data_IF_083767771118
#
_entry.id   IF_083767771118
#
_cell.length_a   1.000
_cell.length_b   1.000
_cell.length_c   1.000
_cell.angle_alpha   90.00
_cell.angle_beta   90.00
_cell.angle_gamma   90.00
#
_symmetry.space_group_name_H-M   'P 1'
#
loop_
_entity.id
_entity.type
_entity.pdbx_description
1 polymer ?
#
# COMPACT_ATOMS: atom_id res chain seq x y z
N UNK A 1 -20.11 -106.08 55.04
CA UNK A 1 -19.40 -105.63 54.37
C UNK A 1 -20.15 -104.28 53.99
N UNK A 2 -21.40 -104.32 54.20
CA UNK A 2 -21.73 -103.02 53.66
C UNK A 2 -21.67 -101.80 54.60
N UNK A 3 -21.43 -101.99 55.82
CA UNK A 3 -21.25 -101.00 56.81
C UNK A 3 -20.37 -99.94 56.52
N UNK A 4 -18.85 -100.73 56.49
CA UNK A 4 -17.46 -99.71 56.07
C UNK A 4 -17.68 -98.79 54.40
N UNK A 5 -18.58 -99.53 53.76
CA UNK A 5 -18.27 -98.73 52.06
C UNK A 5 -19.20 -97.45 52.41
N UNK A 6 -20.62 -97.77 53.53
CA UNK A 6 -21.36 -96.50 53.61
C UNK A 6 -20.30 -95.59 54.15
N UNK A 7 -19.43 -95.59 55.28
CA UNK A 7 -18.68 -95.04 56.02
C UNK A 7 -17.38 -93.98 55.27
N UNK A 8 -17.04 -95.01 54.17
CA UNK A 8 -16.50 -94.19 52.90
C UNK A 8 -17.00 -93.28 51.94
N UNK A 9 -18.43 -93.78 51.60
CA UNK A 9 -19.34 -92.97 50.60
C UNK A 9 -19.56 -91.30 51.39
N UNK A 10 -19.93 -91.57 52.60
CA UNK A 10 -20.41 -90.36 53.81
C UNK A 10 -19.00 -89.30 53.96
N UNK A 11 -18.17 -90.27 54.18
CA UNK A 11 -16.61 -89.49 54.61
C UNK A 11 -16.04 -88.65 53.19
N UNK A 12 -16.53 -89.40 52.14
CA UNK A 12 -16.37 -88.67 50.65
C UNK A 12 -17.10 -87.57 49.76
N UNK A 13 -18.64 -88.05 50.51
CA UNK A 13 -19.34 -86.65 50.28
C UNK A 13 -19.47 -85.38 51.12
N UNK A 14 -18.62 -85.65 52.59
CA UNK A 14 -18.47 -84.64 53.39
C UNK A 14 -16.93 -83.54 53.01
N UNK A 15 -16.06 -84.56 52.47
CA UNK A 15 -14.90 -83.87 52.19
C UNK A 15 -15.18 -82.93 50.41
N UNK A 16 -16.15 -83.79 49.81
CA UNK A 16 -16.42 -82.83 48.95
C UNK A 16 -17.43 -81.69 48.71
N UNK A 17 -18.44 -81.84 49.60
CA UNK A 17 -18.79 -80.75 50.48
C UNK A 17 -18.39 -79.41 50.97
N UNK A 18 -17.03 -79.95 52.16
CA UNK A 18 -16.49 -78.83 51.86
C UNK A 18 -15.45 -78.14 50.84
N UNK A 19 -14.61 -78.82 50.00
CA UNK A 19 -14.53 -78.55 49.23
C UNK A 19 -15.61 -77.98 47.94
N UNK A 20 -16.32 -77.87 47.92
CA UNK A 20 -17.81 -76.84 47.48
C UNK A 20 -17.56 -75.89 47.65
N UNK A 21 -17.98 -76.02 49.48
CA UNK A 21 -18.18 -74.91 50.04
C UNK A 21 -17.28 -73.81 50.25
N UNK A 22 -15.81 -74.15 50.21
CA UNK A 22 -14.45 -73.51 49.90
C UNK A 22 -14.42 -72.46 48.45
N UNK A 23 -14.90 -73.25 47.96
CA UNK A 23 -14.48 -72.50 45.81
C UNK A 23 -15.82 -71.74 46.07
N UNK A 24 -16.97 -71.88 46.77
CA UNK A 24 -17.82 -71.27 46.27
C UNK A 24 -17.37 -69.57 47.74
N UNK A 25 -16.70 -69.95 48.55
CA UNK A 25 -16.54 -68.76 49.57
C UNK A 25 -15.34 -68.20 48.68
N UNK A 26 -14.73 -68.34 48.01
CA UNK A 26 -13.36 -67.89 47.42
C UNK A 26 -14.02 -67.22 46.29
N UNK A 27 -15.04 -67.55 45.25
CA UNK A 27 -15.83 -66.67 44.49
C UNK A 27 -16.36 -65.73 44.90
N UNK A 28 -17.13 -66.09 46.22
CA UNK A 28 -17.84 -64.95 46.58
C UNK A 28 -17.31 -63.52 47.16
N UNK A 29 -15.99 -64.05 47.61
CA UNK A 29 -14.87 -62.96 48.08
C UNK A 29 -13.76 -61.89 46.73
N UNK A 30 -14.00 -63.42 45.97
CA UNK A 30 -13.30 -62.39 44.49
C UNK A 30 -14.28 -61.49 43.74
N UNK A 31 -15.55 -61.65 44.11
CA UNK A 31 -16.58 -60.89 43.41
C UNK A 31 -17.10 -59.55 43.93
N UNK A 32 -16.53 -60.01 45.28
CA UNK A 32 -17.00 -58.63 46.67
C UNK A 32 -15.51 -58.15 46.43
N UNK A 33 -14.53 -58.17 46.23
CA UNK A 33 -13.12 -57.34 46.02
C UNK A 33 -13.14 -56.76 44.69
N UNK A 34 -13.86 -57.54 43.44
CA UNK A 34 -13.95 -56.63 42.23
C UNK A 34 -15.08 -55.57 42.71
N UNK A 35 -16.10 -55.55 42.73
CA UNK A 35 -17.30 -54.99 43.57
C UNK A 35 -16.31 -53.23 43.93
N UNK A 36 -15.74 -53.56 45.37
CA UNK A 36 -15.05 -52.85 45.87
C UNK A 36 -14.24 -52.11 44.71
N UNK A 37 -13.40 -52.94 44.15
CA UNK A 37 -12.40 -52.26 43.13
C UNK A 37 -13.30 -51.09 42.21
N UNK A 38 -14.09 -51.71 41.68
CA UNK A 38 -15.35 -51.05 40.45
C UNK A 38 -15.87 -49.87 40.94
N UNK A 39 -16.14 -50.07 42.51
CA UNK A 39 -16.74 -48.63 43.30
C UNK A 39 -15.94 -47.43 43.34
N UNK A 40 -14.54 -47.87 43.87
CA UNK A 40 -13.74 -46.47 44.12
C UNK A 40 -13.22 -46.48 42.69
N UNK A 41 -13.19 -47.04 41.53
CA UNK A 41 -13.27 -46.56 40.30
C UNK A 41 -14.31 -45.31 39.78
N UNK A 42 -15.46 -45.97 40.24
CA UNK A 42 -16.86 -45.30 39.94
C UNK A 42 -16.18 -43.71 40.53
N UNK A 43 -16.37 -43.93 41.63
CA UNK A 43 -15.75 -42.75 42.36
C UNK A 43 -14.64 -41.52 41.79
N UNK A 44 -13.62 -41.85 41.65
CA UNK A 44 -12.59 -41.31 40.77
C UNK A 44 -13.05 -41.03 39.84
N UNK A 45 -13.55 -41.54 39.01
CA UNK A 45 -14.31 -41.36 37.42
C UNK A 45 -15.56 -39.76 37.87
N UNK A 46 -15.73 -39.98 38.88
CA UNK A 46 -17.00 -38.87 39.43
C UNK A 46 -16.66 -37.76 39.48
N UNK A 47 -15.18 -37.71 40.78
CA UNK A 47 -14.37 -36.95 41.37
C UNK A 47 -13.45 -36.31 40.24
N UNK A 48 -12.94 -36.76 38.83
CA UNK A 48 -12.40 -36.21 37.58
C UNK A 48 -13.88 -35.48 37.04
N UNK A 49 -15.01 -35.97 36.73
CA UNK A 49 -15.53 -35.45 35.95
C UNK A 49 -16.33 -34.27 36.58
N UNK A 50 -16.82 -33.87 38.27
CA UNK A 50 -16.86 -33.14 38.98
C UNK A 50 -16.00 -31.75 38.80
N UNK A 51 -14.19 -32.02 38.94
CA UNK A 51 -13.09 -30.71 38.87
C UNK A 51 -13.19 -30.72 37.19
N UNK A 52 -13.17 -31.48 36.33
CA UNK A 52 -13.40 -31.00 35.10
C UNK A 52 -14.37 -30.04 34.41
N UNK A 53 -16.06 -30.78 34.75
CA UNK A 53 -16.94 -29.85 34.73
C UNK A 53 -16.67 -28.49 35.95
N UNK A 54 -16.27 -28.35 36.61
CA UNK A 54 -15.85 -26.88 37.04
C UNK A 54 -14.74 -25.84 36.19
N UNK A 55 -13.76 -26.83 36.23
CA UNK A 55 -12.67 -25.92 35.46
C UNK A 55 -13.32 -25.35 33.91
N UNK A 56 -14.35 -25.99 33.27
CA UNK A 56 -14.61 -26.12 31.97
C UNK A 56 -16.08 -24.26 32.44
N UNK A 57 -16.36 -24.74 33.56
CA UNK A 57 -17.34 -23.46 33.84
C UNK A 57 -16.60 -22.32 34.13
N UNK A 58 -15.25 -22.30 34.52
CA UNK A 58 -14.55 -21.31 34.96
C UNK A 58 -13.76 -20.95 33.48
N UNK A 59 -13.58 -21.60 32.27
CA UNK A 59 -12.77 -21.10 31.16
C UNK A 59 -13.71 -20.59 30.95
N UNK A 60 -15.33 -20.92 30.29
CA UNK A 60 -16.26 -20.50 29.90
C UNK A 60 -16.58 -19.41 30.33
N UNK A 61 -16.32 -18.69 31.92
CA UNK A 61 -16.70 -17.36 32.43
C UNK A 61 -15.13 -16.57 31.76
N UNK A 62 -14.53 -16.75 32.01
CA UNK A 62 -12.78 -16.41 31.75
C UNK A 62 -13.15 -15.85 29.77
N UNK A 63 -13.69 -16.84 28.73
CA UNK A 63 -13.81 -16.30 27.59
C UNK A 63 -14.86 -15.20 27.22
N UNK A 64 -15.99 -15.45 27.97
CA UNK A 64 -17.07 -14.30 28.41
C UNK A 64 -16.53 -13.22 28.56
N UNK A 65 -15.58 -13.07 29.90
CA UNK A 65 -14.93 -11.63 30.10
C UNK A 65 -14.10 -11.21 29.17
N UNK A 66 -13.02 -12.01 28.31
CA UNK A 66 -12.44 -11.25 27.34
C UNK A 66 -13.10 -10.83 26.31
N UNK A 67 -14.18 -11.58 25.75
CA UNK A 67 -14.92 -11.27 24.92
C UNK A 67 -15.64 -9.99 24.90
N UNK A 68 -16.20 -9.64 26.36
CA UNK A 68 -16.58 -8.20 26.70
C UNK A 68 -15.26 -7.60 26.89
N UNK A 69 -14.35 -7.45 27.06
CA UNK A 69 -13.25 -6.89 27.13
C UNK A 69 -12.57 -6.60 25.29
N UNK A 70 -12.67 -7.68 24.92
CA UNK A 70 -13.22 -7.44 23.45
C UNK A 70 -13.98 -6.52 22.43
N UNK A 71 -15.06 -6.39 22.96
CA UNK A 71 -16.09 -5.71 22.50
C UNK A 71 -16.21 -3.91 22.66
N UNK A 72 -15.55 -3.47 24.02
CA UNK A 72 -15.32 -2.42 24.83
C UNK A 72 -14.15 -1.95 23.80
N UNK A 73 -13.16 -2.65 23.60
CA UNK A 73 -11.89 -2.41 23.33
C UNK A 73 -11.87 -2.18 21.68
N UNK A 74 -12.78 -2.96 20.96
CA UNK A 74 -13.58 -2.63 19.97
C UNK A 74 -14.53 -1.37 19.68
N UNK A 75 -15.51 -0.90 20.59
CA UNK A 75 -16.36 0.19 20.96
C UNK A 75 -15.72 1.55 20.60
N UNK A 76 -14.17 1.29 21.71
CA UNK A 76 -12.88 2.35 22.07
C UNK A 76 -12.73 3.01 20.71
N UNK A 77 -11.95 1.93 19.87
CA UNK A 77 -11.28 1.64 18.90
C UNK A 77 -12.09 2.47 17.67
N UNK A 78 -13.64 2.38 17.67
CA UNK A 78 -14.44 2.52 16.49
C UNK A 78 -14.64 4.26 16.79
N UNK A 79 -15.08 4.23 18.28
CA UNK A 79 -14.92 5.63 18.51
C UNK A 79 -13.79 6.74 18.37
N UNK A 80 -12.60 6.06 18.41
CA UNK A 80 -11.20 6.77 17.86
C UNK A 80 -10.93 6.75 17.03
N UNK A 81 -11.47 6.12 15.69
CA UNK A 81 -11.45 6.08 14.53
C UNK A 81 -12.53 6.96 13.73
N UNK A 82 -13.97 7.05 14.56
CA UNK A 82 -14.68 8.10 14.36
C UNK A 82 -13.61 9.73 14.80
N UNK A 83 -12.97 9.56 15.74
CA UNK A 83 -12.07 10.85 16.07
C UNK A 83 -11.15 10.83 14.62
N UNK A 84 -10.31 9.85 14.62
CA UNK A 84 -9.49 9.61 13.39
C UNK A 84 -9.93 9.44 11.87
N UNK A 85 -11.38 9.56 11.42
CA UNK A 85 -11.19 9.63 10.56
C UNK A 85 -11.93 10.97 10.54
N UNK A 86 -10.63 11.71 9.89
CA UNK A 86 -10.74 13.40 9.60
C UNK A 86 -11.98 14.58 9.84
N UNK A 87 -12.10 14.85 10.62
CA UNK A 87 -12.42 16.30 10.68
C UNK A 87 -12.02 16.90 9.97
N UNK A 88 -12.04 17.36 8.69
CA UNK A 88 -12.31 18.69 8.36
C UNK A 88 -12.66 19.85 8.76
N UNK A 89 -12.09 20.21 9.94
CA UNK A 89 -12.34 21.43 10.59
C UNK A 89 -11.83 22.63 9.86
N UNK A 90 -13.04 22.94 9.02
CA UNK A 90 -12.84 24.58 8.79
C UNK A 90 -13.14 25.28 10.36
N UNK A 91 -12.05 25.50 10.68
CA UNK A 91 -12.65 26.56 11.71
C UNK A 91 -12.36 28.22 10.92
N UNK A 92 -13.59 28.85 11.38
CA UNK A 92 -13.51 29.76 10.53
C UNK A 92 -12.39 31.09 9.70
N UNK A 93 -12.06 30.24 8.94
CA UNK A 93 -10.56 30.94 8.14
C UNK A 93 -10.65 31.55 6.82
N UNK A 94 -11.26 33.08 6.92
CA UNK A 94 -11.40 34.00 6.00
C UNK A 94 -10.15 33.69 4.83
N UNK A 95 -9.21 32.83 4.61
CA UNK A 95 -8.19 32.74 4.15
C UNK A 95 -7.77 31.58 3.37
N UNK A 96 -8.82 30.82 3.26
CA UNK A 96 -8.58 29.33 2.58
C UNK A 96 -7.46 28.40 3.13
N UNK A 97 -7.01 27.85 4.45
CA UNK A 97 -6.16 27.23 4.74
C UNK A 97 -6.95 25.82 5.40
N UNK A 98 -6.59 24.56 4.92
CA UNK A 98 -6.67 23.25 5.36
C UNK A 98 -5.84 22.82 5.64
N UNK A 99 -6.42 22.23 7.13
CA UNK A 99 -5.00 21.07 7.47
C UNK A 99 -5.61 20.43 7.61
N UNK A 100 -5.07 18.82 7.22
CA UNK A 100 -5.36 17.80 6.90
C UNK A 100 -4.24 16.54 7.88
N UNK A 101 -4.26 16.43 8.64
CA UNK A 101 -3.03 15.76 9.76
C UNK A 101 -3.59 14.22 10.14
N UNK A 102 -4.80 13.61 9.22
CA UNK A 102 -5.28 12.06 9.47
C UNK A 102 -4.65 11.10 8.51
N UNK A 103 -4.87 9.98 8.43
CA UNK A 103 -5.07 9.19 7.24
C UNK A 103 -6.23 8.65 6.37
N UNK A 104 -6.27 9.47 5.42
CA UNK A 104 -7.21 9.42 4.44
C UNK A 104 -7.38 7.87 4.00
N UNK A 105 -7.73 6.87 3.48
CA UNK A 105 -8.08 5.42 2.73
C UNK A 105 -9.02 5.74 1.41
N UNK A 106 -8.46 5.71 0.86
CA UNK A 106 -9.44 5.95 -0.80
C UNK A 106 -10.09 3.57 -0.99
N UNK A 107 -11.41 3.99 -1.73
CA UNK A 107 -12.08 2.49 -1.76
C UNK A 107 -11.23 1.60 -2.85
N UNK A 108 -11.05 0.75 -2.90
CA UNK A 108 -10.55 -0.62 -3.85
C UNK A 108 -11.58 -0.17 -5.00
N UNK A 109 -13.01 -0.25 -5.08
CA UNK A 109 -13.98 -0.63 -5.63
C UNK A 109 -13.69 0.65 -7.23
N UNK A 110 -13.33 0.34 -7.85
CA UNK A 110 -13.10 1.47 -9.59
C UNK A 110 -14.46 1.61 -9.91
N UNK A 111 -15.80 1.31 -9.45
CA UNK A 111 -16.69 1.55 -10.42
C UNK A 111 -17.43 2.80 -9.74
N UNK A 112 -16.27 3.06 -8.64
CA UNK A 112 -16.77 4.69 -7.97
C UNK A 112 -16.22 5.77 -7.73
N UNK A 113 -15.56 5.96 -9.03
CA UNK A 113 -14.81 6.65 -9.84
C UNK A 113 -15.47 6.89 -11.22
N UNK A 114 -15.33 8.11 -11.15
CA UNK A 114 -15.83 8.94 -12.61
C UNK A 114 -14.09 8.97 -13.78
N UNK A 115 -14.77 8.73 -14.64
CA UNK A 115 -13.59 9.07 -15.81
C UNK A 115 -12.77 10.16 -15.26
N UNK A 116 -11.57 10.04 -15.35
CA UNK A 116 -10.30 11.10 -15.12
C UNK A 116 -10.28 11.06 -13.91
N UNK A 117 -10.78 10.99 -12.75
CA UNK A 117 -10.94 11.45 -11.91
C UNK A 117 -10.05 11.19 -10.80
N UNK A 118 -9.79 12.47 -9.70
CA UNK A 118 -8.75 12.02 -8.57
C UNK A 118 -10.01 11.65 -7.48
N UNK A 119 -9.99 10.95 -6.70
CA UNK A 119 -11.07 10.40 -5.51
C UNK A 119 -10.25 11.44 -4.50
N UNK A 120 -9.56 12.01 -4.01
CA UNK A 120 -9.20 13.44 -3.45
C UNK A 120 -9.09 14.75 -4.52
N UNK A 121 -9.83 15.61 -5.03
CA UNK A 121 -9.88 16.64 -5.77
C UNK A 121 -10.65 18.02 -5.42
N UNK A 122 -9.49 19.01 -5.70
CA UNK A 122 -9.37 20.36 -5.30
C UNK A 122 -9.90 20.82 -6.21
N UNK A 123 -10.99 21.65 -6.77
CA UNK A 123 -11.12 21.97 -7.97
C UNK A 123 -12.18 23.42 -7.46
N UNK A 124 -11.82 24.27 -8.68
CA UNK A 124 -12.41 26.13 -8.51
C UNK A 124 -11.96 27.05 -7.03
N UNK A 125 -10.80 26.67 -6.59
CA UNK A 125 -10.86 27.72 -5.23
C UNK A 125 -9.57 28.51 -5.59
N UNK A 126 -9.48 29.42 -5.02
CA UNK A 126 -8.42 30.40 -5.01
C UNK A 126 -7.83 30.75 -3.17
N UNK A 127 -6.95 30.55 -3.30
CA UNK A 127 -6.32 31.03 -2.02
C UNK A 127 -6.01 29.55 -0.98
N UNK A 128 -6.06 29.10 -1.50
CA UNK A 128 -6.31 27.49 -0.81
C UNK A 128 -4.33 26.81 -0.04
N UNK A 129 -4.15 26.66 1.09
CA UNK A 129 -3.35 26.08 1.65
C UNK A 129 -3.64 24.92 2.47
N UNK A 130 -3.07 23.69 1.59
CA UNK A 130 -2.94 22.55 2.23
C UNK A 130 -1.99 22.31 2.98
N UNK A 131 -2.21 21.66 4.31
CA UNK A 131 -1.20 21.32 5.13
C UNK A 131 -0.99 20.54 6.06
N UNK A 132 -0.75 19.97 7.16
CA UNK A 132 -1.30 19.38 8.33
C UNK A 132 -0.25 18.06 8.41
N UNK A 133 0.66 17.42 7.58
CA UNK A 133 1.08 15.88 7.66
C UNK A 133 0.47 14.51 7.38
N UNK A 134 -0.86 15.01 7.01
CA UNK A 134 -1.57 13.98 6.20
C UNK A 134 -1.40 13.05 5.68
N UNK A 135 -2.03 11.51 5.22
CA UNK A 135 -1.93 10.78 4.44
C UNK A 135 -2.86 10.33 3.37
N UNK A 136 -2.85 10.42 2.48
CA UNK A 136 -3.47 9.97 1.44
C UNK A 136 -3.27 8.83 0.48
N UNK A 137 -3.57 7.47 1.05
CA UNK A 137 -3.76 5.64 0.71
C UNK A 137 -4.77 5.95 -0.29
N UNK A 138 -4.08 5.61 -1.75
CA UNK A 138 -4.87 5.06 -2.88
C UNK A 138 -5.19 3.97 -2.58
N UNK A 139 -4.39 2.62 -2.39
CA UNK A 139 -4.47 1.52 -2.41
C UNK A 139 -4.30 1.18 -3.35
N UNK A 140 -3.77 1.57 -4.13
CA UNK A 140 -3.24 1.28 -5.68
C UNK A 140 -2.82 -0.25 -6.50
N UNK A 141 -2.65 -1.05 -4.91
CA UNK A 141 -2.20 -2.53 -5.34
C UNK A 141 -3.31 -2.88 -6.62
N UNK A 142 -4.62 -2.91 -6.43
CA UNK A 142 -5.97 -3.32 -6.92
C UNK A 142 -6.09 -3.04 -8.25
N UNK A 143 -5.69 -2.02 -8.43
CA UNK A 143 -6.15 -1.23 -9.87
C UNK A 143 -4.91 -0.77 -10.64
N UNK A 144 -3.51 -1.42 -9.94
CA UNK A 144 -2.69 -1.49 -11.38
C UNK A 144 -2.83 -2.36 -12.71
N UNK A 145 -3.38 -3.60 -12.23
CA UNK A 145 -3.38 -4.86 -13.03
C UNK A 145 -4.08 -4.13 -14.65
N UNK A 146 -5.31 -2.91 -14.25
CA UNK A 146 -5.88 -2.31 -15.13
C UNK A 146 -5.51 -1.64 -15.42
N UNK A 147 -4.66 -1.00 -15.89
CA UNK A 147 -3.34 0.19 -16.36
C UNK A 147 -3.08 -0.31 -17.55
N UNK A 148 -3.83 0.11 -19.05
CA UNK A 148 -3.52 -0.43 -20.11
C UNK A 148 -2.60 1.07 -21.22
N UNK A 149 -2.87 2.10 -20.45
CA UNK A 149 -2.50 3.19 -20.72
C UNK A 149 -1.16 3.45 -21.96
N UNK A 150 -0.22 2.40 -21.18
CA UNK A 150 1.02 2.08 -21.97
C UNK A 150 1.02 2.00 -23.25
N UNK A 151 0.01 1.21 -23.62
CA UNK A 151 -0.17 0.14 -24.93
C UNK A 151 -1.32 0.49 -25.37
N UNK A 152 -2.39 1.44 -24.98
CA UNK A 152 -3.34 1.78 -25.67
C UNK A 152 -3.96 3.01 -25.69
N UNK A 153 -4.16 3.73 -26.58
CA UNK A 153 -4.48 5.13 -26.62
C UNK A 153 -5.97 5.70 -26.35
N UNK A 154 -6.71 4.59 -25.98
CA UNK A 154 -8.21 5.15 -25.88
C UNK A 154 -8.33 4.56 -24.32
N UNK A 155 -7.27 4.42 -23.40
CA UNK A 155 -7.28 3.58 -22.12
C UNK A 155 -8.01 4.29 -21.32
N UNK A 156 -8.71 3.35 -19.89
CA UNK A 156 -9.71 4.67 -18.66
C UNK A 156 -8.47 4.59 -18.47
N UNK A 157 -8.18 5.92 -18.08
CA UNK A 157 -7.17 6.76 -16.77
C UNK A 157 -7.91 6.06 -15.31
N UNK A 158 -6.98 5.61 -14.77
CA UNK A 158 -7.06 5.29 -13.57
C UNK A 158 -7.03 6.20 -12.51
N UNK A 159 -7.86 6.54 -11.27
CA UNK A 159 -8.00 7.51 -10.94
C UNK A 159 -6.77 8.11 -9.63
N UNK A 160 -6.74 9.37 -10.16
CA UNK A 160 -5.56 9.69 -9.33
C UNK A 160 -5.89 10.20 -7.91
N UNK A 161 -4.41 10.00 -6.89
CA UNK A 161 -5.02 10.29 -5.47
C UNK A 161 -4.99 11.48 -5.26
N UNK A 162 -4.16 12.69 -5.20
CA UNK A 162 -4.80 13.59 -5.04
C UNK A 162 -4.96 14.62 -6.38
N UNK A 163 -5.86 15.35 -6.64
CA UNK A 163 -5.83 16.55 -7.86
C UNK A 163 -6.54 17.59 -7.57
N UNK A 164 -5.43 18.89 -8.42
CA UNK A 164 -5.94 20.26 -8.14
C UNK A 164 -6.45 20.47 -9.41
N UNK A 165 -7.56 21.25 -9.65
CA UNK A 165 -8.38 21.57 -11.09
C UNK A 165 -8.66 22.99 -10.65
N UNK A 166 -8.22 23.69 -11.83
CA UNK A 166 -8.47 25.40 -11.50
C UNK A 166 -8.31 26.05 -10.73
N UNK A 167 -6.91 25.98 -9.78
CA UNK A 167 -6.87 26.18 -8.77
C UNK A 167 -6.07 27.57 -8.86
N UNK A 168 -6.46 28.83 -7.88
CA UNK A 168 -5.89 29.93 -7.87
C UNK A 168 -4.75 29.63 -6.45
N UNK A 169 -3.50 30.71 -6.68
CA UNK A 169 -2.79 31.22 -5.62
C UNK A 169 -2.82 29.84 -4.53
N UNK A 170 -2.64 29.34 -4.79
CA UNK A 170 -2.71 27.53 -3.81
C UNK A 170 -1.26 27.54 -3.22
N UNK A 171 -1.04 27.00 -2.15
CA UNK A 171 0.08 26.46 -1.86
C UNK A 171 -0.03 24.93 -0.86
N UNK A 172 0.47 23.74 -0.85
CA UNK A 172 1.13 22.70 -0.36
C UNK A 172 2.18 22.10 -0.05
N UNK A 173 1.61 22.26 1.14
CA UNK A 173 2.97 21.76 2.12
C UNK A 173 2.78 20.39 3.34
N UNK A 174 3.84 19.20 3.38
CA UNK A 174 4.05 18.70 4.18
C UNK A 174 2.40 17.74 3.79
N UNK A 175 2.26 17.48 2.97
CA UNK A 175 1.21 15.77 2.71
C UNK A 175 1.90 14.81 2.11
N UNK A 176 1.39 13.72 2.63
CA UNK A 176 1.94 12.14 2.16
C UNK A 176 0.95 11.79 1.07
N UNK A 177 1.58 11.34 -0.65
CA UNK A 177 0.46 10.66 -1.33
C UNK A 177 1.10 9.36 -1.07
N UNK A 178 0.40 8.26 -0.81
CA UNK A 178 0.57 6.75 -0.68
C UNK A 178 -0.17 5.90 -1.31
N UNK A 179 0.69 5.11 -2.21
CA UNK A 179 0.13 4.23 -2.97
C UNK A 179 -1.17 4.40 -4.48
N UNK A 180 -0.93 5.48 -4.71
CA UNK A 180 -1.45 6.06 -5.54
C UNK A 180 -2.48 4.79 -7.07
N UNK A 181 -3.28 5.18 -7.39
CA UNK A 181 -4.30 4.02 -8.02
C UNK A 181 -3.53 4.35 -9.48
N UNK A 182 -3.38 5.20 -10.14
CA UNK A 182 -2.63 6.14 -11.26
C UNK A 182 -1.61 6.94 -10.80
N UNK A 183 -1.86 8.30 -11.30
CA UNK A 183 -0.64 9.88 -10.21
C UNK A 183 -1.09 10.14 -8.86
N UNK A 184 0.12 10.43 -8.08
CA UNK A 184 -0.11 10.36 -6.80
C UNK A 184 -0.29 12.09 -6.70
N UNK A 185 -0.28 12.75 -7.21
CA UNK A 185 -0.51 14.43 -7.56
C UNK A 185 -0.91 14.23 -9.09
N UNK A 186 -2.13 15.20 -9.20
CA UNK A 186 -2.29 16.10 -10.43
C UNK A 186 -2.53 17.30 -10.35
N UNK A 187 -2.10 18.08 -11.11
CA UNK A 187 -2.78 19.48 -11.62
C UNK A 187 -3.07 19.68 -12.87
N UNK A 188 -4.01 20.76 -12.62
CA UNK A 188 -4.94 20.69 -13.89
C UNK A 188 -5.28 22.38 -14.48
N UNK A 189 -4.84 23.33 -15.07
CA UNK A 189 -5.27 24.54 -15.26
C UNK A 189 -5.02 25.37 -13.95
N UNK A 190 -4.36 25.10 -13.27
CA UNK A 190 -3.70 25.86 -12.07
C UNK A 190 -3.38 26.63 -12.14
N UNK A 191 -3.36 28.11 -11.43
CA UNK A 191 -2.36 29.54 -11.41
C UNK A 191 -2.00 29.63 -10.23
N UNK A 192 -0.54 30.31 -9.90
CA UNK A 192 -0.15 30.67 -8.68
C UNK A 192 0.58 29.28 -7.63
N UNK A 193 0.30 28.28 -8.37
CA UNK A 193 0.43 26.98 -7.21
C UNK A 193 1.33 27.04 -6.83
N UNK A 194 2.22 27.16 -5.65
CA UNK A 194 3.03 27.01 -4.74
C UNK A 194 3.19 25.62 -4.39
N UNK A 195 3.51 24.58 -4.88
CA UNK A 195 4.20 23.33 -4.88
C UNK A 195 4.93 22.80 -6.20
N UNK A 196 5.34 23.59 -6.96
CA UNK A 196 6.60 23.73 -7.79
C UNK A 196 7.60 23.64 -7.02
N UNK A 197 8.12 23.74 -6.05
CA UNK A 197 8.84 24.05 -5.48
C UNK A 197 8.65 23.61 -3.36
N UNK A 198 9.90 23.10 -3.33
CA UNK A 198 10.03 22.19 -2.07
C UNK A 198 9.57 21.23 -1.56
N UNK A 199 9.53 20.30 -2.89
CA UNK A 199 8.38 19.04 -2.72
C UNK A 199 9.15 17.76 -1.82
N UNK A 200 8.99 17.30 -1.02
CA UNK A 200 9.49 16.19 -0.56
C UNK A 200 8.65 14.52 -0.68
N UNK A 201 8.96 14.42 -1.17
CA UNK A 201 8.52 12.58 -1.63
C UNK A 201 9.11 11.43 -1.05
N UNK A 202 8.42 10.74 0.00
CA UNK A 202 9.69 9.64 0.97
C UNK A 202 8.62 8.58 0.83
N UNK A 203 9.51 7.28 1.16
CA UNK A 203 8.66 5.91 1.62
C UNK A 203 7.82 5.47 0.29
N UNK A 204 7.75 5.43 -0.60
CA UNK A 204 7.39 5.28 -1.86
C UNK A 204 7.67 3.94 -2.23
N UNK A 205 6.67 3.18 -2.31
CA UNK A 205 6.57 1.48 -2.96
C UNK A 205 6.14 1.59 -4.37
N UNK A 206 6.65 1.57 -5.61
CA UNK A 206 6.12 1.72 -6.74
C UNK A 206 6.06 -0.15 -7.01
N UNK A 207 5.25 -0.24 -7.43
CA UNK A 207 4.51 -1.49 -8.72
C UNK A 207 5.08 -1.27 -9.76
N UNK A 208 4.95 -1.96 -10.95
CA UNK A 208 4.41 -1.98 -12.16
C UNK A 208 3.73 -0.39 -13.00
N UNK A 209 4.42 0.31 -13.56
CA UNK A 209 3.80 1.53 -13.88
C UNK A 209 4.62 2.70 -14.40
N UNK A 210 4.74 3.89 -14.18
CA UNK A 210 6.01 4.62 -14.98
C UNK A 210 6.58 4.97 -14.18
N UNK A 211 7.22 4.75 -12.71
CA UNK A 211 7.93 5.04 -12.12
C UNK A 211 7.14 6.71 -11.29
N UNK A 212 8.40 7.64 -10.89
CA UNK A 212 8.18 8.75 -10.46
C UNK A 212 8.64 9.73 -11.80
N UNK A 213 8.39 10.29 -12.06
CA UNK A 213 8.42 11.78 -13.20
C UNK A 213 8.13 12.97 -13.00
N UNK A 214 9.18 14.19 -13.10
CA UNK A 214 9.03 15.64 -12.86
C UNK A 214 8.42 15.69 -14.29
N UNK A 215 7.69 16.43 -14.77
CA UNK A 215 7.08 17.06 -15.86
C UNK A 215 6.29 16.32 -17.00
N UNK A 216 5.24 16.17 -17.99
CA UNK A 216 6.33 16.82 -19.12
C UNK A 216 6.34 18.28 -18.47
N UNK A 217 7.50 18.90 -18.66
CA UNK A 217 7.84 20.65 -18.70
C UNK A 217 8.09 21.29 -20.08
N UNK A 218 7.58 22.68 -20.11
CA UNK A 218 7.89 23.19 -21.35
C UNK A 218 6.67 23.14 -22.15
N UNK A 219 5.78 22.35 -22.04
CA UNK A 219 4.61 22.68 -23.37
C UNK A 219 4.16 24.07 -23.81
N UNK A 220 3.67 24.79 -22.55
CA UNK A 220 3.05 26.12 -22.48
C UNK A 220 3.91 27.14 -22.59
N UNK A 221 3.42 27.88 -23.29
CA UNK A 221 4.09 29.93 -22.86
C UNK A 221 3.88 30.02 -21.65
N UNK A 222 4.88 30.38 -20.69
CA UNK A 222 5.10 31.34 -19.22
C UNK A 222 5.32 30.10 -18.13
N UNK A 223 4.90 28.99 -18.49
CA UNK A 223 4.80 28.22 -17.46
C UNK A 223 6.54 28.31 -16.46
N UNK A 224 5.64 28.36 -15.57
CA UNK A 224 6.87 28.78 -14.26
C UNK A 224 8.10 27.80 -13.55
N UNK A 225 9.33 27.87 -13.48
CA UNK A 225 10.11 27.06 -12.91
C UNK A 225 9.64 25.97 -12.16
N UNK A 226 10.11 24.81 -12.17
CA UNK A 226 10.28 24.02 -10.69
C UNK A 226 11.80 23.91 -9.97
N UNK A 227 11.24 23.59 -8.88
CA UNK A 227 12.99 23.92 -8.26
C UNK A 227 12.59 23.42 -6.64
N UNK A 228 13.81 22.58 -5.83
CA UNK A 228 13.47 21.99 -4.67
C UNK A 228 12.78 20.54 -4.86
N UNK A 229 13.41 19.44 -4.73
CA UNK A 229 12.41 18.46 -4.98
C UNK A 229 13.03 17.33 -4.16
N UNK A 230 12.66 16.76 -3.30
CA UNK A 230 13.81 15.36 -2.43
C UNK A 230 12.67 14.45 -2.83
N UNK A 231 12.98 13.29 -3.72
CA UNK A 231 12.45 11.82 -3.74
C UNK A 231 13.81 10.93 -2.95
N UNK A 232 13.32 9.89 -1.35
CA UNK A 232 13.74 9.68 -0.65
C UNK A 232 13.13 8.32 -0.31
N UNK A 233 13.91 7.08 0.15
CA UNK A 233 13.69 6.64 0.92
C UNK A 233 12.58 5.61 -0.26
N UNK A 234 12.64 5.21 -1.53
CA UNK A 234 11.65 4.92 -2.69
C UNK A 234 12.28 3.23 -2.64
N UNK A 235 11.21 2.84 -2.92
CA UNK A 235 11.21 1.20 -3.72
C UNK A 235 10.46 1.25 -5.16
N UNK A 236 11.14 0.34 -6.20
CA UNK A 236 10.36 0.89 -6.96
C UNK A 236 10.36 -0.71 -8.25
N UNK A 237 9.51 -1.64 -8.91
CA UNK A 237 9.57 -2.89 -8.89
C UNK A 237 8.92 -3.12 -10.25
N UNK A 238 9.71 -3.44 -10.87
CA UNK A 238 8.92 -3.44 -12.54
C UNK A 238 8.24 -2.54 -13.23
N UNK A 239 8.37 -1.38 -13.17
CA UNK A 239 8.14 0.15 -13.58
C UNK A 239 9.16 0.14 -14.53
N UNK A 240 8.29 0.91 -15.75
CA UNK A 240 8.93 1.17 -17.34
C UNK A 240 10.16 2.17 -16.88
N UNK A 241 9.88 3.20 -15.45
CA UNK A 241 11.02 3.85 -15.80
C UNK A 241 10.77 4.10 -14.16
N UNK A 242 12.09 4.48 -13.25
CA UNK A 242 12.54 4.56 -12.34
C UNK A 242 12.10 6.09 -11.82
N UNK A 243 13.38 6.88 -12.17
CA UNK A 243 13.42 8.20 -11.86
C UNK A 243 13.54 8.79 -13.48
N UNK A 244 12.47 9.80 -13.66
CA UNK A 244 12.26 10.45 -15.26
C UNK A 244 12.41 11.64 -14.25
N UNK A 245 13.30 12.62 -15.86
CA UNK A 245 12.84 13.77 -15.55
C UNK A 245 12.28 14.37 -17.26
N UNK A 246 11.23 14.85 -17.62
CA UNK A 246 11.21 14.58 -19.27
C UNK A 246 10.40 16.42 -19.95
N UNK A 247 10.94 17.44 -20.37
CA UNK A 247 10.73 18.39 -21.45
C UNK A 247 10.74 18.21 -22.37
N UNK A 248 8.79 19.02 -23.29
CA UNK A 248 9.15 19.24 -24.38
C UNK A 248 9.89 20.11 -25.21
N UNK A 249 10.12 19.22 -26.58
CA UNK A 249 11.08 19.42 -27.26
C UNK A 249 10.37 20.91 -28.22
N UNK A 250 11.39 21.53 -28.40
CA UNK A 250 10.81 23.07 -29.25
C UNK A 250 9.68 23.96 -27.68
N UNK A 251 10.05 23.84 -26.50
CA UNK A 251 9.56 24.28 -25.62
C UNK A 251 9.38 25.84 -25.87
N UNK A 252 8.30 26.63 -25.75
CA UNK A 252 7.75 27.86 -26.86
C UNK A 252 8.26 29.13 -25.13
N UNK A 253 8.66 28.94 -24.28
CA UNK A 253 9.10 29.52 -23.09
C UNK A 253 9.97 28.86 -22.74
N UNK A 254 11.21 29.75 -22.04
CA UNK A 254 12.39 29.41 -21.16
C UNK A 254 11.44 29.25 -19.53
N UNK A 255 11.55 28.15 -19.29
CA UNK A 255 11.40 28.10 -17.72
C UNK A 255 12.90 27.00 -16.90
N UNK A 256 13.02 26.93 -15.99
CA UNK A 256 14.14 26.36 -15.19
C UNK A 256 13.53 24.83 -14.43
N UNK A 257 13.97 23.94 -14.30
CA UNK A 257 13.94 22.50 -13.37
C UNK A 257 15.44 22.67 -12.36
N UNK A 258 15.35 22.69 -11.26
CA UNK A 258 16.62 23.25 -10.48
C UNK A 258 16.31 22.41 -9.22
N UNK A 259 17.67 22.09 -8.38
CA UNK A 259 17.56 21.61 -7.09
C UNK A 259 16.44 20.61 -6.51
N UNK A 260 17.33 19.64 -7.25
CA UNK A 260 16.48 18.15 -7.34
C UNK A 260 17.22 17.20 -6.74
N UNK A 261 16.75 16.26 -5.56
CA UNK A 261 17.52 15.44 -4.98
C UNK A 261 16.87 13.87 -5.03
N UNK A 262 17.23 12.52 -5.36
CA UNK A 262 16.66 11.33 -5.21
C UNK A 262 18.01 10.54 -4.80
N UNK A 263 17.38 9.84 -3.66
CA UNK A 263 18.28 9.23 -2.96
C UNK A 263 17.11 8.49 -2.48
N UNK A 264 18.46 7.64 -1.51
CA UNK A 264 18.09 5.79 -1.01
C UNK A 264 16.78 5.19 -1.89
N UNK A 265 17.10 5.13 -2.87
CA UNK A 265 16.10 4.16 -3.96
C UNK A 265 16.24 2.71 -4.62
N UNK A 266 15.52 2.15 -4.30
CA UNK A 266 15.91 0.30 -4.32
C UNK A 266 15.03 -0.04 -5.63
N UNK A 267 15.60 0.35 -6.90
CA UNK A 267 14.79 -0.34 -7.95
C UNK A 267 15.28 -2.11 -8.27
N UNK A 268 14.44 -3.04 -8.84
CA UNK A 268 14.08 -4.28 -8.84
C UNK A 268 13.19 -4.27 -10.33
N UNK A 269 14.16 -4.53 -11.45
CA UNK A 269 13.50 -5.11 -12.55
C UNK A 269 12.74 -3.65 -13.52
N UNK A 270 13.42 -2.85 -13.05
CA UNK A 270 13.35 -1.37 -13.47
C UNK A 270 13.57 -1.31 -15.42
N UNK A 271 13.03 -0.66 -16.22
CA UNK A 271 13.46 -0.79 -17.68
C UNK A 271 14.35 0.46 -17.61
N UNK A 272 13.73 1.54 -17.34
CA UNK A 272 14.57 2.98 -17.69
C UNK A 272 15.03 3.53 -16.06
N UNK A 273 16.05 2.81 -15.30
CA UNK A 273 16.21 3.25 -14.12
C UNK A 273 16.00 4.71 -13.76
N UNK A 274 16.96 5.61 -14.65
CA UNK A 274 17.24 6.90 -14.78
C UNK A 274 16.84 7.32 -15.85
N UNK A 275 16.23 8.61 -16.28
CA UNK A 275 16.22 9.22 -17.54
C UNK A 275 15.77 10.48 -17.52
N UNK A 276 16.99 11.24 -18.24
CA UNK A 276 16.41 12.62 -18.27
C UNK A 276 16.01 12.50 -19.84
N UNK A 277 14.78 13.13 -20.25
CA UNK A 277 14.44 13.46 -21.50
C UNK A 277 13.98 14.73 -22.33
N UNK A 278 15.06 15.37 -22.80
CA UNK A 278 14.68 16.90 -23.30
C UNK A 278 14.35 16.67 -24.38
N UNK A 279 14.12 15.50 -24.91
CA UNK A 279 13.58 15.54 -26.44
C UNK A 279 11.55 14.76 -26.08
N UNK A 280 11.40 15.31 -25.03
CA UNK A 280 10.29 14.09 -25.11
C UNK A 280 8.53 14.37 -25.77
N UNK A 281 8.53 13.99 -26.61
CA UNK A 281 7.31 14.10 -27.45
C UNK A 281 6.41 12.77 -27.81
N UNK A 282 5.42 12.55 -27.28
CA UNK A 282 4.71 11.56 -26.98
C UNK A 282 3.66 10.81 -27.96
N UNK A 283 3.60 11.98 -29.20
CA UNK A 283 2.56 11.40 -30.05
C UNK A 283 3.40 11.87 -31.33
N UNK A 284 3.13 10.96 -32.17
CA UNK A 284 3.80 11.05 -34.19
C UNK A 284 3.55 12.44 -34.32
N UNK A 285 2.16 13.20 -34.22
CA UNK A 285 2.12 14.56 -34.64
C UNK A 285 2.51 15.52 -33.66
N UNK A 286 3.38 15.85 -32.63
CA UNK A 286 4.02 16.84 -31.83
C UNK A 286 5.16 17.10 -32.98
N UNK A 287 5.91 16.58 -34.08
CA UNK A 287 6.58 17.39 -34.96
C UNK A 287 5.90 17.75 -35.74
N UNK A 288 4.38 17.79 -36.24
CA UNK A 288 3.92 18.03 -37.57
C UNK A 288 3.21 19.64 -36.77
N UNK A 289 2.63 19.42 -35.39
CA UNK A 289 1.70 20.17 -34.67
C UNK A 289 2.62 21.31 -34.47
N UNK A 290 4.04 21.82 -33.44
CA UNK A 290 4.43 22.51 -33.38
C UNK A 290 5.52 23.71 -34.33
N UNK A 291 4.65 23.40 -36.17
CA UNK A 291 5.24 24.48 -37.05
C UNK A 291 6.39 24.74 -36.59
N UNK A 292 7.20 24.05 -36.61
CA UNK A 292 9.06 24.59 -36.42
C UNK A 292 10.06 23.53 -36.35
N UNK A 293 10.40 22.83 -37.49
CA UNK A 293 11.48 22.42 -38.03
C UNK A 293 12.84 23.50 -38.27
N UNK A 294 13.50 23.22 -37.15
CA UNK A 294 14.85 24.10 -37.31
C UNK A 294 15.46 23.26 -38.69
N UNK A 295 15.64 24.43 -39.93
CA UNK A 295 16.96 23.79 -40.90
C UNK A 295 17.74 23.57 -40.22
N UNK A 296 18.87 22.97 -40.02
CA UNK A 296 19.90 22.39 -39.32
C UNK A 296 21.25 23.74 -40.57
N UNK A 297 22.52 23.81 -40.32
CA UNK A 297 23.57 24.40 -41.19
C UNK A 297 23.74 23.42 -42.81
N UNK A 298 23.06 22.60 -42.91
CA UNK A 298 23.36 21.69 -44.05
C UNK A 298 21.58 21.45 -44.30
N UNK A 299 20.56 22.09 -44.21
CA UNK A 299 19.52 22.03 -44.54
C UNK A 299 18.51 20.65 -44.28
N UNK A 300 18.99 20.07 -43.60
CA UNK A 300 18.47 19.21 -42.74
C UNK A 300 17.57 19.60 -41.65
N UNK A 301 16.33 19.17 -41.95
CA UNK A 301 15.03 19.75 -41.15
C UNK A 301 14.90 18.82 -39.62
N UNK A 302 15.35 19.51 -39.00
CA UNK A 302 15.14 18.60 -37.08
C UNK A 302 14.73 19.29 -35.84
N UNK A 303 14.02 18.85 -35.30
CA UNK A 303 13.18 19.38 -34.12
C UNK A 303 14.30 20.29 -33.05
N UNK A 304 14.26 21.46 -32.86
CA UNK A 304 13.81 22.25 -32.24
C UNK A 304 14.47 21.96 -30.22
N UNK A 305 15.88 22.43 -30.07
CA UNK A 305 15.59 21.58 -28.13
C UNK A 305 14.91 22.21 -27.74
N UNK A 306 14.65 21.61 -26.42
CA UNK A 306 13.68 22.09 -24.91
C UNK A 306 14.72 23.17 -25.04
N UNK A 307 13.75 24.40 -24.44
CA UNK A 307 14.43 25.41 -23.65
C UNK A 307 14.29 25.71 -22.00
N UNK A 308 14.02 23.97 -21.34
CA UNK A 308 13.87 24.39 -19.96
C UNK A 308 15.01 23.99 -19.51
N UNK A 309 15.66 24.73 -19.00
CA UNK A 309 16.61 24.92 -18.29
C UNK A 309 16.78 23.99 -16.81
N UNK A 310 17.77 22.29 -17.07
CA UNK A 310 17.92 21.63 -15.74
C UNK A 310 19.17 21.78 -15.10
N UNK A 311 19.40 22.22 -13.87
CA UNK A 311 20.26 22.40 -13.03
C UNK A 311 20.09 21.58 -11.52
N UNK A 312 21.43 21.45 -11.15
CA UNK A 312 21.54 20.90 -9.59
C UNK A 312 20.68 19.87 -9.58
N UNK A 313 20.91 18.71 -9.91
CA UNK A 313 20.28 17.39 -9.96
C UNK A 313 21.11 16.45 -9.20
N UNK A 314 20.81 15.85 -8.52
CA UNK A 314 21.34 14.83 -7.99
C UNK A 314 20.43 13.61 -7.47
N UNK A 315 21.69 12.54 -7.66
CA UNK A 315 20.99 11.13 -7.73
C UNK A 315 21.98 10.42 -6.74
N UNK A 316 21.30 9.79 -5.76
CA UNK A 316 22.41 9.39 -4.52
C UNK A 316 21.90 7.83 -4.14
N UNK A 317 22.78 7.08 -3.50
CA UNK A 317 22.63 5.87 -3.08
C UNK A 317 21.59 5.10 -4.07
N UNK A 318 21.57 5.29 -5.59
CA UNK A 318 20.30 4.41 -6.33
C UNK A 318 20.53 2.72 -6.55
N UNK A 319 20.07 1.85 -6.15
CA UNK A 319 20.83 0.92 -6.02
C UNK A 319 19.50 -0.38 -7.03
N UNK A 320 20.11 -1.55 -7.18
CA UNK A 320 19.32 -2.57 -7.42
C UNK A 320 19.40 -3.24 -9.27
N UNK A 321 18.20 -3.62 -10.22
CA UNK A 321 18.37 -3.77 -11.40
C UNK A 321 17.66 -3.33 -12.31
N UNK A 322 17.60 -3.26 -13.69
CA UNK A 322 17.50 -3.04 -14.63
C UNK A 322 17.07 -4.23 -15.48
N UNK A 323 15.84 -4.16 -16.11
CA UNK A 323 15.54 -5.13 -17.12
C UNK A 323 16.10 -4.60 -18.49
N UNK A 324 16.68 -3.37 -18.47
CA UNK A 324 17.01 -2.89 -20.26
C UNK A 324 18.76 -2.97 -20.33
N UNK A 325 19.48 -2.81 -21.27
CA UNK A 325 20.80 -2.35 -21.01
C UNK A 325 21.61 -1.37 -20.41
N UNK A 326 20.80 -0.21 -20.52
CA UNK A 326 20.68 1.17 -20.02
C UNK A 326 19.70 1.31 -18.75
N UNK A 327 20.66 1.48 -17.92
CA UNK A 327 20.70 1.83 -16.52
C UNK A 327 20.27 3.70 -16.19
N UNK A 328 20.66 4.45 -16.82
CA UNK A 328 20.78 6.01 -16.96
C UNK A 328 21.09 6.36 -18.26
N UNK A 329 20.15 6.95 -18.88
CA UNK A 329 20.23 7.97 -20.23
C UNK A 329 19.97 9.32 -19.57
N UNK A 330 20.74 10.43 -20.27
CA UNK A 330 20.83 12.00 -20.01
C UNK A 330 20.71 12.45 -21.39
N UNK A 331 19.77 12.40 -21.94
CA UNK A 331 19.30 13.50 -23.16
C UNK A 331 18.91 14.50 -23.15
N UNK A 332 19.99 15.38 -22.73
CA UNK A 332 19.37 16.94 -22.29
C UNK A 332 20.17 17.68 -23.89
N UNK A 333 19.18 18.76 -23.82
CA UNK A 333 19.32 19.45 -25.06
C UNK A 333 20.25 20.37 -25.51
N UNK A 334 21.20 20.66 -26.18
CA UNK A 334 22.21 21.84 -26.71
C UNK A 334 21.80 23.10 -26.47
N UNK A 335 22.87 23.75 -24.94
CA UNK A 335 22.49 25.17 -24.80
C UNK A 335 22.84 25.80 -26.55
N UNK A 336 21.98 26.93 -26.73
CA UNK A 336 21.72 28.10 -28.13
C UNK A 336 22.74 27.33 -28.90
N UNK A 337 21.95 26.42 -29.92
CA UNK A 337 22.87 26.81 -31.18
C UNK A 337 21.29 27.59 -31.93
N UNK A 338 20.69 28.64 -31.76
CA UNK A 338 20.22 29.16 -33.00
C UNK A 338 21.25 30.50 -32.66
N UNK A 339 20.87 30.66 -33.95
CA UNK A 339 21.63 31.89 -35.09
C UNK A 339 21.41 33.37 -33.88
N UNK A 340 21.66 34.06 -33.46
CA UNK A 340 21.64 35.76 -33.24
C UNK A 340 21.13 36.25 -34.71
N UNK A 341 19.90 35.80 -35.42
CA UNK A 341 19.64 36.63 -36.46
C UNK A 341 18.04 36.27 -36.63
N UNK A 342 17.43 37.04 -36.04
CA UNK A 342 16.05 37.94 -36.57
C UNK A 342 16.46 39.27 -36.27
N UNK A 343 15.53 40.25 -37.18
CA UNK A 343 15.97 41.53 -36.93
C UNK A 343 15.29 42.45 -36.04
#
# INVERSE_FOLDING_TARGET
MSLRIKAVVDKFVQELKEALDADIQDRIMKEREMQSYIQEREREVAEREAAWKAELSRREAEIARQEARLKMEKENLEKEKSVLMGTASNQDNQDGALEITGYLKATTDLSKYGFSAGWVEFGWVEGLTLTGGGTFDGQGATAWPYNNCPTDSNCKLLPTNVKFMAMNKTVVRGITSLNSKFFHLALVECENFKGNSQVTISGVNCGPGHGISVGSLGRYRNERDVSGLLVRDCTMRGTTNGIRIKTWANSPGSSAATNMTFENTVMNNVTNPIIIDQTYCPFTSCTSMLGDIVENPIGNKVQAPSRVKISDIYFKNIRGSSSSKVAVTLECSKRDAMPEYLP
#
